data_IF_215466227651
#
_entry.id   IF_215466227651
#
_cell.length_a   1.000
_cell.length_b   1.000
_cell.length_c   1.000
_cell.angle_alpha   90.00
_cell.angle_beta   90.00
_cell.angle_gamma   90.00
#
_symmetry.space_group_name_H-M   'P 1'
#
loop_
_entity.id
_entity.type
_entity.pdbx_description
1 polymer ?
#
# COMPACT_ATOMS: atom_id res chain seq x y z
N UNK A 1 1.78 14.93 40.91
CA UNK A 1 2.76 15.90 41.21
C UNK A 1 2.43 17.14 40.58
N UNK A 2 2.17 17.91 40.81
CA UNK A 2 1.34 19.28 40.36
C UNK A 2 2.61 19.89 39.55
N UNK A 3 3.06 20.20 38.33
CA UNK A 3 3.65 21.14 38.07
C UNK A 3 3.68 22.40 38.13
N UNK A 4 4.91 22.73 39.05
CA UNK A 4 4.92 24.24 39.46
C UNK A 4 4.64 25.65 38.27
N UNK A 5 4.50 25.35 37.11
CA UNK A 5 4.29 26.46 36.50
C UNK A 5 2.80 26.56 36.17
N UNK A 6 2.05 25.33 36.33
CA UNK A 6 0.72 26.07 36.14
C UNK A 6 -0.05 26.48 37.32
N UNK A 7 0.34 25.97 38.59
CA UNK A 7 0.19 26.56 39.87
C UNK A 7 0.56 28.35 39.50
N UNK A 8 1.83 28.45 39.36
CA UNK A 8 1.90 30.06 39.30
C UNK A 8 1.31 31.22 38.34
N UNK A 9 1.15 30.51 37.21
CA UNK A 9 0.62 30.95 35.75
C UNK A 9 -1.19 31.04 36.26
N UNK A 10 -1.58 30.28 36.77
CA UNK A 10 -3.18 30.35 37.64
C UNK A 10 -2.97 30.97 38.70
N UNK A 11 -2.34 31.44 39.62
CA UNK A 11 -2.36 32.21 40.41
C UNK A 11 -2.00 33.58 39.90
N UNK A 12 -1.36 33.97 39.13
CA UNK A 12 -0.86 35.20 38.35
C UNK A 12 -2.10 36.04 37.70
N UNK A 13 -3.32 34.69 37.16
CA UNK A 13 -4.32 35.67 36.33
C UNK A 13 -5.54 35.72 37.28
N UNK A 14 -5.36 35.21 38.11
CA UNK A 14 -6.42 35.24 39.33
C UNK A 14 -6.16 36.87 40.59
N UNK A 15 -4.91 37.28 40.59
CA UNK A 15 -4.31 38.23 41.05
C UNK A 15 -4.50 39.30 40.33
N UNK A 16 -5.55 40.30 40.19
CA UNK A 16 -6.02 41.43 39.50
C UNK A 16 -4.43 42.39 39.44
N UNK A 17 -3.15 42.28 39.17
CA UNK A 17 -2.76 43.02 39.47
C UNK A 17 -1.86 43.49 37.92
N UNK A 18 -1.82 45.08 38.01
CA UNK A 18 -1.26 45.62 37.07
C UNK A 18 0.08 45.88 36.58
N UNK A 19 0.28 44.26 36.12
CA UNK A 19 1.34 43.92 35.11
C UNK A 19 1.59 44.38 33.87
N UNK A 20 2.67 44.99 33.73
CA UNK A 20 3.29 45.88 32.78
C UNK A 20 3.42 44.61 31.35
N UNK A 21 2.92 45.75 30.13
CA UNK A 21 2.87 44.44 29.01
C UNK A 21 3.70 43.73 28.46
N UNK A 22 4.88 44.10 28.67
CA UNK A 22 6.00 43.65 28.93
C UNK A 22 5.88 42.51 29.31
N UNK A 23 5.79 42.06 30.73
CA UNK A 23 5.83 41.01 31.24
C UNK A 23 4.28 39.92 30.99
N UNK A 24 3.81 40.76 30.67
CA UNK A 24 2.46 39.78 29.90
C UNK A 24 2.92 39.12 28.45
N UNK A 25 4.14 39.55 27.58
CA UNK A 25 4.61 39.30 26.49
C UNK A 25 5.25 38.19 26.93
N UNK A 26 6.48 38.15 27.86
CA UNK A 26 7.27 37.47 27.95
C UNK A 26 6.55 35.82 29.16
N UNK A 27 5.45 36.55 29.60
CA UNK A 27 4.78 35.26 30.81
C UNK A 27 4.24 34.41 29.46
N UNK A 28 3.29 35.33 28.35
CA UNK A 28 3.16 34.51 26.97
C UNK A 28 3.63 33.56 26.38
N UNK A 29 4.89 34.30 25.95
CA UNK A 29 6.08 33.21 25.35
C UNK A 29 6.62 32.22 26.22
N UNK A 30 6.63 32.27 27.24
CA UNK A 30 6.87 31.28 28.08
C UNK A 30 5.74 29.89 28.21
N UNK A 31 4.24 30.89 28.21
CA UNK A 31 3.70 29.66 28.40
C UNK A 31 3.35 28.92 26.92
N UNK A 32 3.56 29.76 25.83
CA UNK A 32 3.48 29.17 24.44
C UNK A 32 4.89 28.17 24.24
N UNK A 33 5.70 28.26 24.52
CA UNK A 33 6.82 27.82 24.68
C UNK A 33 6.84 25.96 25.67
N UNK A 34 6.71 26.34 26.71
CA UNK A 34 5.73 25.24 27.72
C UNK A 34 4.84 24.29 27.24
N UNK A 35 3.57 25.15 26.51
CA UNK A 35 2.68 24.48 25.66
C UNK A 35 2.94 23.46 24.27
N UNK A 36 3.88 24.07 23.47
CA UNK A 36 4.47 23.33 22.57
C UNK A 36 5.41 22.28 23.17
N UNK A 37 6.50 21.94 23.84
CA UNK A 37 7.07 21.00 24.46
C UNK A 37 5.85 20.20 24.90
N UNK A 38 5.07 20.52 26.02
CA UNK A 38 4.32 19.46 26.52
C UNK A 38 3.53 18.98 25.27
N UNK A 39 3.20 19.65 24.15
CA UNK A 39 2.26 18.84 23.04
C UNK A 39 3.29 18.18 22.22
N UNK A 40 4.72 18.40 22.06
CA UNK A 40 5.39 17.50 21.31
C UNK A 40 5.83 16.12 21.99
N UNK A 41 6.02 15.95 23.34
CA UNK A 41 5.84 15.04 24.65
C UNK A 41 4.64 14.15 24.69
N UNK A 42 3.35 14.93 23.98
CA UNK A 42 2.65 13.90 24.45
C UNK A 42 1.81 13.26 22.61
N UNK A 43 2.69 14.09 21.93
CA UNK A 43 2.83 13.57 20.47
C UNK A 43 3.80 12.17 20.20
N UNK A 44 4.67 12.46 20.93
CA UNK A 44 5.64 11.32 21.10
C UNK A 44 5.44 10.12 21.77
N UNK A 45 4.38 10.12 23.31
CA UNK A 45 3.63 9.47 23.99
C UNK A 45 2.48 8.69 23.21
N UNK A 46 1.71 9.16 22.43
CA UNK A 46 0.66 8.67 21.87
C UNK A 46 1.72 8.21 20.30
N UNK A 47 2.46 8.27 20.00
CA UNK A 47 3.35 7.85 18.74
C UNK A 47 3.71 6.59 19.20
N UNK A 48 4.67 6.33 20.51
CA UNK A 48 4.92 5.43 21.36
C UNK A 48 3.35 3.75 21.99
N UNK A 49 2.69 4.40 22.07
CA UNK A 49 1.31 3.73 22.17
C UNK A 49 0.65 3.26 21.29
N UNK A 50 0.95 4.24 20.38
CA UNK A 50 -0.17 3.75 19.15
C UNK A 50 0.62 2.80 18.26
N UNK A 51 0.43 1.54 17.99
CA UNK A 51 0.98 0.27 16.75
C UNK A 51 0.68 1.09 16.08
N UNK A 52 1.35 2.21 15.32
CA UNK A 52 1.08 2.88 14.20
C UNK A 52 1.16 2.00 12.92
N UNK A 53 2.17 0.77 12.75
CA UNK A 53 2.15 -0.30 12.21
C UNK A 53 0.52 -1.22 11.47
N UNK A 54 -0.31 -1.30 13.01
CA UNK A 54 -1.15 -1.87 12.89
C UNK A 54 -2.34 -1.03 12.47
N UNK A 55 -2.77 0.08 12.84
CA UNK A 55 -3.50 0.93 13.25
C UNK A 55 -3.14 1.28 11.49
N UNK A 56 -2.34 2.04 10.88
CA UNK A 56 -2.26 2.60 9.30
C UNK A 56 -2.57 1.83 8.29
N UNK A 57 -2.62 0.24 8.30
CA UNK A 57 -2.98 -0.62 7.92
C UNK A 57 -4.06 -0.72 7.90
N UNK A 58 -4.70 -0.85 9.55
CA UNK A 58 -6.43 -0.93 8.99
C UNK A 58 -7.68 0.70 8.59
N UNK A 59 -6.76 1.59 8.89
CA UNK A 59 -7.60 3.02 8.12
C UNK A 59 -7.07 3.12 6.51
N UNK A 60 -5.58 2.40 6.11
CA UNK A 60 -5.56 2.74 4.64
C UNK A 60 -6.59 1.55 4.55
N UNK A 61 -6.89 0.34 4.85
CA UNK A 61 -7.74 -0.84 4.20
C UNK A 61 -9.62 -0.48 4.26
N UNK A 62 -9.65 0.71 5.61
CA UNK A 62 -10.98 0.95 5.34
C UNK A 62 -11.36 2.29 4.20
N UNK A 63 -10.00 3.36 4.57
CA UNK A 63 -10.72 4.51 3.26
C UNK A 63 -10.81 3.84 1.99
N UNK A 64 -9.75 2.77 1.52
CA UNK A 64 -9.52 2.21 0.39
C UNK A 64 -11.04 1.07 0.35
N UNK A 65 -11.41 0.68 0.98
CA UNK A 65 -12.82 -0.12 1.07
C UNK A 65 -13.90 0.79 0.82
N UNK A 66 -13.65 1.94 1.37
CA UNK A 66 -14.94 3.00 1.02
C UNK A 66 -14.96 3.28 0.00
N UNK A 67 -13.85 4.36 -0.19
CA UNK A 67 -13.66 4.50 -2.07
C UNK A 67 -14.02 3.97 -2.95
N UNK A 68 -13.50 2.64 -2.64
CA UNK A 68 -13.64 1.56 -3.83
C UNK A 68 -15.07 1.47 -3.91
N UNK A 69 -15.71 1.19 -3.16
CA UNK A 69 -17.14 1.29 -3.23
C UNK A 69 -17.82 2.06 -3.61
N UNK A 70 -18.21 3.22 -3.23
CA UNK A 70 -18.14 4.58 -3.68
C UNK A 70 -17.98 4.69 -5.19
N UNK A 71 -16.67 4.75 -5.56
CA UNK A 71 -16.26 4.24 -7.41
C UNK A 71 -17.22 3.55 -7.89
N UNK A 72 -16.94 1.84 -7.31
CA UNK A 72 -17.91 0.87 -7.98
C UNK A 72 -19.18 1.31 -8.31
N UNK A 73 -19.95 1.87 -6.85
CA UNK A 73 -21.67 2.52 -6.91
C UNK A 73 -21.69 3.73 -8.04
N UNK A 74 -20.34 4.44 -7.90
CA UNK A 74 -20.80 6.00 -9.54
C UNK A 74 -20.33 4.92 -10.57
N UNK A 75 -19.63 4.12 -10.93
CA UNK A 75 -19.10 3.85 -12.29
C UNK A 75 -20.04 2.24 -12.76
N UNK A 76 -21.01 2.00 -11.73
CA UNK A 76 -22.32 1.09 -12.14
C UNK A 76 -23.19 1.73 -13.29
N UNK A 77 -23.50 3.43 -12.25
CA UNK A 77 -24.37 3.73 -13.06
C UNK A 77 -23.91 4.81 -13.89
N UNK A 78 -22.65 4.90 -13.78
CA UNK A 78 -22.20 5.62 -15.45
C UNK A 78 -21.94 5.03 -16.70
N UNK A 79 -21.52 3.29 -16.50
CA UNK A 79 -21.40 2.22 -17.06
C UNK A 79 -22.87 1.64 -18.22
N UNK A 80 -23.92 2.00 -17.13
CA UNK A 80 -25.00 1.82 -17.97
C UNK A 80 -25.73 2.38 -19.24
N UNK A 81 -24.68 3.66 -19.56
CA UNK A 81 -25.19 4.83 -20.10
C UNK A 81 -24.34 4.68 -21.94
N UNK A 82 -23.14 4.40 -21.78
CA UNK A 82 -22.01 4.73 -22.87
C UNK A 82 -21.94 3.18 -23.50
N UNK A 83 -22.30 3.13 -24.76
CA UNK A 83 -21.43 2.54 -25.77
C UNK A 83 -21.80 0.82 -25.53
N UNK A 84 -22.73 0.19 -25.66
CA UNK A 84 -22.80 -0.53 -27.30
C UNK A 84 -21.85 -0.17 -28.64
N UNK A 85 -20.58 -0.94 -28.76
CA UNK A 85 -20.06 -1.33 -29.65
C UNK A 85 -18.46 -2.08 -29.81
N UNK A 86 -18.68 -3.57 -30.18
CA UNK A 86 -17.94 -4.45 -30.65
C UNK A 86 -16.82 -4.97 -30.03
N UNK A 87 -16.21 -5.86 -28.83
CA UNK A 87 -15.99 -6.94 -29.40
C UNK A 87 -15.98 -8.30 -28.51
N UNK A 88 -16.86 -9.35 -29.24
CA UNK A 88 -17.11 -10.91 -28.51
C UNK A 88 -15.21 -11.46 -27.93
N UNK A 89 -15.22 -10.93 -26.53
CA UNK A 89 -14.09 -11.94 -26.06
C UNK A 89 -14.59 -12.12 -24.53
N UNK A 90 -14.93 -13.11 -24.48
CA UNK A 90 -15.26 -13.40 -22.96
C UNK A 90 -14.39 -13.08 -22.31
N UNK A 91 -14.86 -11.78 -21.61
CA UNK A 91 -14.35 -10.94 -20.57
C UNK A 91 -14.20 -11.87 -19.19
N UNK A 92 -12.79 -12.91 -19.11
CA UNK A 92 -12.40 -13.87 -18.03
C UNK A 92 -12.45 -12.84 -16.83
N UNK A 93 -13.41 -12.49 -15.73
CA UNK A 93 -13.91 -11.72 -14.80
C UNK A 93 -12.64 -11.26 -13.90
N UNK A 94 -11.77 -12.80 -13.87
CA UNK A 94 -10.93 -12.67 -12.95
C UNK A 94 -9.53 -11.69 -13.56
N UNK A 95 -9.70 -11.71 -14.99
CA UNK A 95 -8.94 -10.96 -15.70
C UNK A 95 -8.93 -9.53 -15.62
N UNK A 96 -10.50 -9.12 -15.56
CA UNK A 96 -10.23 -8.13 -15.59
C UNK A 96 -10.78 -7.28 -14.10
N UNK A 97 -11.10 -7.93 -13.24
CA UNK A 97 -10.62 -8.04 -11.64
C UNK A 97 -8.76 -7.74 -11.56
N UNK A 98 -7.73 -8.39 -11.61
CA UNK A 98 -6.84 -8.63 -11.80
C UNK A 98 -6.01 -7.15 -12.31
N UNK A 99 -6.45 -7.35 -13.05
CA UNK A 99 -5.72 -5.63 -14.40
C UNK A 99 -6.31 -4.48 -13.54
N UNK A 100 -7.79 -4.02 -13.05
CA UNK A 100 -8.21 -2.93 -12.39
C UNK A 100 -8.03 -2.81 -11.07
N UNK A 101 -7.34 -3.85 -10.42
CA UNK A 101 -6.89 -4.03 -9.07
C UNK A 101 -5.33 -3.76 -9.06
N UNK A 102 -4.93 -4.68 -9.85
CA UNK A 102 -3.33 -4.63 -9.52
C UNK A 102 -2.29 -4.21 -10.43
N UNK A 103 -2.65 -4.17 -11.90
CA UNK A 103 -2.17 -3.54 -12.56
C UNK A 103 -1.98 -1.92 -12.51
N UNK A 104 -0.50 -1.19 -12.98
CA UNK A 104 -0.30 -0.11 -12.87
C UNK A 104 -1.04 0.40 -14.14
N UNK A 105 -1.82 2.06 -14.52
CA UNK A 105 -2.70 2.30 -15.75
C UNK A 105 -1.62 2.82 -16.94
N UNK A 106 -0.41 2.48 -16.90
CA UNK A 106 0.55 2.49 -18.20
C UNK A 106 0.64 1.36 -18.34
N UNK A 107 0.38 -0.31 -18.23
CA UNK A 107 0.32 -1.22 -18.62
C UNK A 107 -0.97 -2.16 -18.86
N UNK A 108 -2.27 -1.21 -18.88
CA UNK A 108 -3.76 -1.80 -18.67
C UNK A 108 -3.72 -2.68 -20.21
N UNK A 109 -3.44 -1.62 -21.13
CA UNK A 109 -3.25 -2.28 -22.45
C UNK A 109 -2.50 -3.44 -22.93
N UNK A 110 -1.70 -3.83 -22.26
CA UNK A 110 -0.77 -4.99 -22.26
C UNK A 110 -0.83 -6.04 -21.41
N UNK A 111 -0.28 -7.18 -22.19
CA UNK A 111 -0.76 -8.75 -22.08
C UNK A 111 -0.12 -9.26 -20.20
N UNK A 112 -0.46 -8.56 -19.37
CA UNK A 112 0.44 -8.39 -17.92
C UNK A 112 -0.41 -9.65 -17.31
N UNK A 113 -1.86 -9.92 -17.46
CA UNK A 113 -2.33 -11.19 -17.03
C UNK A 113 -1.99 -12.61 -17.41
N UNK A 114 -1.81 -12.35 -18.73
CA UNK A 114 -1.23 -13.39 -19.75
C UNK A 114 0.18 -13.75 -19.34
N UNK A 115 0.79 -12.84 -19.52
CA UNK A 115 1.98 -13.09 -18.58
C UNK A 115 2.90 -14.21 -17.72
N UNK A 116 1.71 -13.61 -16.73
CA UNK A 116 1.99 -14.11 -15.39
C UNK A 116 0.88 -15.90 -16.03
N UNK A 117 -0.29 -15.86 -16.41
CA UNK A 117 -0.97 -16.96 -16.30
C UNK A 117 0.46 -18.00 -16.93
N UNK A 118 1.07 -17.58 -18.51
CA UNK A 118 1.87 -18.41 -18.67
C UNK A 118 3.14 -18.61 -18.43
N UNK A 119 3.93 -17.47 -17.35
CA UNK A 119 4.84 -17.86 -16.17
C UNK A 119 4.73 -18.71 -15.55
N UNK A 120 3.24 -19.03 -15.08
CA UNK A 120 2.78 -20.63 -13.78
C UNK A 120 2.37 -21.50 -14.37
N UNK A 121 2.26 -21.64 -15.83
CA UNK A 121 2.02 -22.76 -16.56
C UNK A 121 3.44 -23.25 -16.42
N UNK A 122 4.67 -22.80 -17.56
CA UNK A 122 5.68 -23.76 -17.35
C UNK A 122 6.48 -23.63 -15.83
N UNK A 123 6.53 -23.09 -15.07
CA UNK A 123 7.77 -23.51 -14.13
C UNK A 123 6.58 -24.13 -13.13
N UNK A 124 5.34 -24.29 -12.37
CA UNK A 124 4.45 -24.83 -11.63
C UNK A 124 4.12 -23.93 -10.29
N UNK A 125 4.07 -23.33 -10.66
CA UNK A 125 3.43 -22.11 -9.95
C UNK A 125 4.32 -21.60 -8.16
N UNK A 126 4.44 -22.85 -7.30
CA UNK A 126 4.37 -22.98 -6.28
C UNK A 126 5.48 -22.26 -5.56
N UNK A 127 6.98 -21.84 -6.35
CA UNK A 127 7.94 -21.44 -5.59
C UNK A 127 8.30 -19.65 -5.90
N UNK A 128 7.71 -19.56 -7.00
CA UNK A 128 8.05 -18.48 -8.34
C UNK A 128 6.51 -17.71 -8.40
N UNK A 129 5.31 -17.80 -7.65
CA UNK A 129 4.33 -16.79 -7.59
C UNK A 129 4.89 -15.35 -7.37
N UNK A 130 5.77 -15.55 -6.11
CA UNK A 130 5.55 -14.41 -4.69
C UNK A 130 6.68 -13.72 -5.71
N UNK A 131 8.12 -14.29 -6.35
CA UNK A 131 9.12 -13.64 -6.97
C UNK A 131 8.59 -13.06 -8.23
N UNK A 132 7.47 -13.88 -8.48
CA UNK A 132 7.24 -12.51 -9.89
C UNK A 132 6.58 -12.15 -9.63
N UNK A 133 5.07 -11.58 -8.48
CA UNK A 133 4.31 -10.55 -8.32
C UNK A 133 5.46 -9.26 -7.89
N UNK A 134 6.67 -10.01 -6.68
CA UNK A 134 7.49 -9.01 -6.22
C UNK A 134 8.07 -8.38 -7.74
N UNK A 135 8.74 -9.22 -8.35
CA UNK A 135 9.23 -8.50 -10.02
C UNK A 135 8.45 -7.64 -10.35
N UNK A 136 7.22 -7.84 -10.44
CA UNK A 136 6.17 -6.59 -10.99
C UNK A 136 5.93 -5.76 -10.29
N UNK A 137 6.09 -5.62 -9.13
CA UNK A 137 6.09 -4.53 -8.20
C UNK A 137 7.01 -3.80 -7.88
N UNK A 138 8.10 -4.15 -8.62
CA UNK A 138 9.67 -3.48 -8.16
C UNK A 138 9.79 -2.14 -9.42
N UNK A 139 10.01 -1.17 -8.69
CA UNK A 139 10.15 0.08 -9.53
C UNK A 139 11.41 0.18 -10.60
N UNK A 140 12.04 -1.02 -10.99
CA UNK A 140 12.13 -1.52 -12.74
C UNK A 140 11.34 -1.68 -13.80
N UNK A 141 10.50 -2.31 -12.74
CA UNK A 141 9.31 -3.15 -13.84
C UNK A 141 7.55 -2.37 -13.79
N UNK A 142 7.54 -1.77 -12.72
CA UNK A 142 6.20 -1.22 -12.10
C UNK A 142 5.13 -1.55 -13.21
N UNK A 143 5.00 -2.84 -13.09
CA UNK A 143 3.70 -3.45 -14.16
C UNK A 143 2.39 -3.75 -12.84
N UNK A 144 3.14 -3.96 -11.48
CA UNK A 144 2.39 -3.90 -10.60
C UNK A 144 2.14 -2.43 -9.64
N UNK A 145 1.32 -2.23 -9.23
CA UNK A 145 0.92 -1.22 -8.46
C UNK A 145 1.22 -1.94 -6.56
N UNK A 146 0.76 -3.28 -6.36
CA UNK A 146 0.97 -3.65 -5.41
C UNK A 146 1.01 -5.51 -5.38
N UNK A 147 1.66 -6.33 -4.21
CA UNK A 147 1.94 -7.66 -4.73
C UNK A 147 0.50 -7.95 -4.01
N UNK A 148 -0.45 -8.76 -4.70
CA UNK A 148 -1.59 -9.70 -4.05
C UNK A 148 -1.98 -10.13 -3.27
N UNK A 149 -2.65 -10.41 -2.09
CA UNK A 149 -2.33 -11.43 -1.08
C UNK A 149 -2.64 -12.75 -1.73
N UNK A 150 -2.21 -13.35 -0.27
CA UNK A 150 -2.43 -15.41 -0.80
C UNK A 150 -3.89 -15.31 -0.99
N UNK A 151 -4.49 -14.51 -0.81
CA UNK A 151 -6.35 -15.18 -0.96
C UNK A 151 -6.56 -14.45 -2.45
N UNK A 152 -6.29 -13.75 -2.37
CA UNK A 152 -6.48 -12.71 -3.97
C UNK A 152 -5.81 -13.31 -4.90
N UNK A 153 -4.79 -14.05 -4.79
CA UNK A 153 -3.61 -14.92 -5.32
C UNK A 153 -4.24 -15.64 -5.86
N UNK A 154 -4.45 -17.15 -4.92
CA UNK A 154 -5.35 -18.07 -4.90
C UNK A 154 -7.06 -17.87 -5.80
N UNK A 155 -7.63 -17.11 -5.44
CA UNK A 155 -9.06 -16.75 -6.35
C UNK A 155 -8.94 -16.48 -7.75
N UNK A 156 -7.15 -16.13 -8.07
CA UNK A 156 -6.94 -15.51 -9.53
C UNK A 156 -6.53 -16.90 -9.90
N UNK A 157 -5.38 -17.43 -9.72
CA UNK A 157 -4.57 -17.94 -10.20
C UNK A 157 -4.95 -19.60 -9.90
N UNK A 158 -5.72 -19.82 -8.89
CA UNK A 158 -5.66 -21.01 -8.45
C UNK A 158 -4.84 -21.77 -7.20
N UNK A 159 -5.41 -22.71 -6.24
CA UNK A 159 -4.44 -22.96 -5.39
C UNK A 159 -3.48 -23.91 -5.33
N UNK A 160 -3.48 -24.58 -6.28
CA UNK A 160 -2.50 -25.54 -7.32
C UNK A 160 -1.02 -24.69 -7.75
N UNK A 161 -1.44 -23.72 -7.91
CA UNK A 161 -0.35 -22.53 -8.53
C UNK A 161 -0.08 -21.77 -7.45
N UNK A 162 -0.71 -21.54 -6.07
CA UNK A 162 0.09 -20.34 -5.54
C UNK A 162 0.17 -21.16 -4.24
N UNK A 163 -0.11 -21.99 -4.34
CA UNK A 163 0.82 -23.36 -2.62
C UNK A 163 -0.12 -22.64 -1.50
N UNK A 164 0.72 -22.91 -0.49
CA UNK A 164 0.82 -22.17 0.91
C UNK A 164 0.50 -21.42 0.61
N UNK A 165 -0.81 -20.88 2.27
CA UNK A 165 -0.76 -19.46 3.07
C UNK A 165 0.64 -19.20 3.38
N UNK A 166 1.33 -20.22 4.41
CA UNK A 166 2.40 -20.21 5.32
C UNK A 166 3.77 -20.02 4.03
N UNK A 167 3.60 -20.65 3.09
CA UNK A 167 5.01 -20.64 2.11
C UNK A 167 4.93 -19.07 1.53
N UNK A 168 3.45 -18.63 0.28
CA UNK A 168 3.30 -17.52 0.62
C UNK A 168 3.86 -16.04 1.68
N UNK A 169 3.28 -16.17 2.75
CA UNK A 169 4.25 -15.09 3.30
C UNK A 169 5.41 -15.34 3.99
N UNK A 170 5.70 -16.42 4.09
CA UNK A 170 7.06 -16.82 4.43
C UNK A 170 7.98 -15.91 2.94
N UNK A 171 7.70 -16.23 1.78
CA UNK A 171 8.40 -16.19 0.50
C UNK A 171 8.24 -14.35 0.52
N UNK A 172 7.39 -14.14 0.76
CA UNK A 172 6.92 -12.67 0.80
C UNK A 172 7.74 -11.87 1.23
N UNK A 173 8.14 -12.12 2.76
CA UNK A 173 9.14 -11.53 3.88
C UNK A 173 10.63 -11.83 3.33
N UNK A 174 10.93 -12.93 2.39
CA UNK A 174 12.28 -12.75 2.22
C UNK A 174 12.66 -12.11 0.88
N UNK A 175 11.58 -11.64 0.47
CA UNK A 175 12.21 -10.40 -0.20
C UNK A 175 11.54 -8.95 -0.04
N UNK A 176 12.12 -8.74 1.07
CA UNK A 176 12.28 -7.34 1.96
C UNK A 176 13.35 -6.45 1.38
N UNK A 177 12.72 -5.29 0.59
CA UNK A 177 14.02 -4.64 0.22
C UNK A 177 15.08 -3.98 1.30
N UNK A 178 16.05 -4.11 1.02
CA UNK A 178 17.53 -4.07 1.73
C UNK A 178 17.73 -5.44 2.46
N UNK A 179 17.64 -6.71 2.69
CA UNK A 179 18.05 -7.55 3.00
C UNK A 179 17.97 -8.91 1.92
N UNK A 180 18.60 -8.72 0.40
CA UNK A 180 18.84 -9.37 -0.29
C UNK A 180 20.19 -10.01 -1.03
N UNK A 181 20.27 -11.53 -0.63
CA UNK A 181 21.56 -11.82 -0.55
C UNK A 181 22.07 -11.94 -2.67
N UNK A 182 22.99 -11.93 -2.96
CA UNK A 182 23.31 -12.04 -4.38
C UNK A 182 22.65 -13.13 -5.05
N UNK A 183 22.25 -14.50 -4.49
CA UNK A 183 21.90 -15.16 -5.04
C UNK A 183 20.22 -15.29 -5.76
N UNK A 184 19.20 -14.21 -4.46
CA UNK A 184 17.95 -13.32 -4.59
C UNK A 184 17.98 -12.50 -5.69
N UNK A 185 19.07 -11.57 -5.57
CA UNK A 185 19.20 -11.10 -6.65
C UNK A 185 19.05 -11.52 -7.84
N UNK A 186 20.34 -12.29 -8.39
CA UNK A 186 20.29 -13.27 -9.44
C UNK A 186 19.04 -13.76 -9.92
N UNK A 187 17.98 -14.37 -8.92
CA UNK A 187 16.48 -14.89 -9.07
C UNK A 187 15.86 -13.52 -9.64
N UNK A 188 15.94 -12.29 -9.24
CA UNK A 188 15.21 -11.65 -9.27
C UNK A 188 15.36 -10.85 -10.60
N UNK A 189 16.26 -10.78 -11.21
CA UNK A 189 16.66 -10.65 -12.56
C UNK A 189 16.47 -11.63 -13.35
N UNK A 190 16.91 -12.97 -13.17
CA UNK A 190 16.39 -13.73 -14.27
C UNK A 190 14.90 -13.80 -14.43
N UNK A 191 14.17 -13.92 -12.97
CA UNK A 191 12.49 -13.77 -13.05
C UNK A 191 12.14 -12.49 -14.02
N UNK A 192 12.97 -11.19 -14.20
CA UNK A 192 12.44 -10.19 -14.85
C UNK A 192 12.65 -10.15 -16.34
N UNK A 193 13.66 -10.86 -16.57
CA UNK A 193 13.99 -11.37 -18.24
C UNK A 193 13.17 -12.12 -19.08
N UNK A 194 12.87 -13.22 -17.77
CA UNK A 194 11.69 -14.60 -18.04
C UNK A 194 10.45 -13.38 -18.54
N UNK A 195 10.06 -12.39 -17.60
CA UNK A 195 8.85 -12.07 -17.98
C UNK A 195 8.71 -10.91 -18.70
N UNK A 196 9.72 -10.47 -19.22
CA UNK A 196 10.05 -9.47 -20.48
C UNK A 196 9.99 -10.41 -21.58
N UNK A 197 10.35 -11.29 -21.43
CA UNK A 197 10.65 -12.32 -23.31
C UNK A 197 9.00 -12.60 -23.50
N UNK A 198 8.41 -12.87 -22.25
CA UNK A 198 7.14 -13.65 -22.22
C UNK A 198 6.11 -12.76 -22.75
N UNK A 199 6.16 -11.48 -22.19
CA UNK A 199 5.17 -10.11 -22.74
C UNK A 199 5.56 -10.01 -23.82
N UNK A 200 6.77 -9.72 -24.63
CA UNK A 200 7.13 -9.61 -25.72
C UNK A 200 6.64 -10.66 -26.78
N UNK A 201 6.99 -11.51 -26.98
CA UNK A 201 6.33 -12.59 -27.78
C UNK A 201 4.61 -12.75 -27.58
N UNK A 202 3.85 -12.65 -26.39
CA UNK A 202 2.47 -12.11 -26.40
C UNK A 202 2.00 -11.06 -27.21
N UNK A 203 2.87 -10.24 -27.46
CA UNK A 203 2.48 -8.59 -28.15
C UNK A 203 3.28 -8.73 -29.51
N UNK A 204 3.96 -9.59 -29.72
CA UNK A 204 3.78 -10.41 -31.88
C UNK A 204 2.62 -11.06 -32.27
N UNK A 205 2.34 -11.72 -31.13
CA UNK A 205 1.08 -12.57 -31.43
C UNK A 205 -0.24 -11.87 -31.62
N UNK A 206 -0.47 -11.09 -30.97
CA UNK A 206 -1.88 -9.88 -31.06
C UNK A 206 -1.80 -8.78 -32.31
#
# INVERSE_FOLDING_TARGET
MACPILVVTLSFLLSGYHISTEAKFWLWLVALVSLIIMVMALIRILCDFLPVDRLANKIRTYHHTSEVQAALHKKEIEDQKISTSERTQEENPLKSYFVRQFVNKDYVNQPVFETYQELFKEKNGGKNVVLAFYCGADTNMNWLISIPTHAEAVRIFGEETVGSKNNYSVQKGNFIPGNLDDKKLSEIRAMKLLMKKILADLQEQA
#
